data_IF_096123697664
#
_entry.id   IF_096123697664
#
_cell.length_a   1.000
_cell.length_b   1.000
_cell.length_c   1.000
_cell.angle_alpha   90.00
_cell.angle_beta   90.00
_cell.angle_gamma   90.00
#
_symmetry.space_group_name_H-M   'P 1'
#
loop_
_entity.id
_entity.type
_entity.pdbx_description
1 polymer ?
#
# COMPACT_ATOMS: atom_id res chain seq x y z
N UNK A 1 31.07 30.02 -2.16
CA UNK A 1 31.09 31.34 -1.01
C UNK A 1 30.40 32.02 -0.98
N UNK A 2 30.00 32.59 -2.26
CA UNK A 2 28.31 33.88 -2.63
C UNK A 2 27.31 33.09 -2.25
N UNK A 3 26.55 32.30 -2.52
CA UNK A 3 25.63 31.83 -2.36
C UNK A 3 24.97 31.09 -0.42
N UNK A 4 26.70 31.25 0.43
CA UNK A 4 25.86 31.16 1.73
C UNK A 4 25.81 32.50 2.32
N UNK A 5 26.48 33.50 2.28
CA UNK A 5 26.07 34.86 2.45
C UNK A 5 24.41 35.53 2.66
N UNK A 6 24.03 35.23 1.05
CA UNK A 6 22.63 35.58 0.83
C UNK A 6 21.84 34.54 1.49
N UNK A 7 22.02 33.38 1.62
CA UNK A 7 21.04 32.32 2.47
C UNK A 7 20.88 32.66 4.07
N UNK A 8 22.05 33.14 4.38
CA UNK A 8 22.18 33.25 5.86
C UNK A 8 22.00 34.76 6.75
N UNK A 9 21.69 35.83 5.22
CA UNK A 9 20.77 36.85 5.20
C UNK A 9 19.43 36.53 5.55
N UNK A 10 19.14 35.85 4.77
CA UNK A 10 17.84 35.70 4.42
C UNK A 10 17.23 35.09 6.19
N UNK A 11 17.76 34.44 6.47
CA UNK A 11 17.25 33.73 8.11
C UNK A 11 17.54 34.55 8.97
N UNK A 12 18.74 35.73 8.73
CA UNK A 12 18.55 36.42 10.16
C UNK A 12 17.28 37.45 10.03
N UNK A 13 17.23 38.08 8.88
CA UNK A 13 16.00 39.09 8.46
C UNK A 13 14.56 38.18 9.11
N UNK A 14 14.18 36.95 9.21
CA UNK A 14 13.48 36.34 9.60
C UNK A 14 13.33 36.16 11.73
N UNK A 15 14.08 36.32 12.07
CA UNK A 15 14.18 36.25 13.04
C UNK A 15 14.11 37.67 13.78
N UNK A 16 14.37 38.89 13.23
CA UNK A 16 14.14 40.20 13.30
C UNK A 16 12.88 41.07 13.07
N UNK A 17 11.69 40.23 13.02
CA UNK A 17 10.56 40.64 12.87
C UNK A 17 9.84 41.13 14.04
N UNK A 18 9.95 42.06 14.53
CA UNK A 18 9.44 43.25 16.06
C UNK A 18 8.54 42.34 16.03
N UNK A 19 7.95 41.96 17.14
CA UNK A 19 6.23 41.99 17.68
C UNK A 19 5.47 42.86 17.48
N UNK A 20 4.56 43.17 16.30
CA UNK A 20 3.94 44.27 16.11
C UNK A 20 2.35 43.94 17.14
N UNK A 21 2.15 44.83 18.07
CA UNK A 21 0.81 44.06 18.86
C UNK A 21 -0.33 44.54 18.03
N UNK A 22 -0.99 43.13 17.91
CA UNK A 22 -2.28 42.68 17.70
C UNK A 22 -3.18 42.23 16.19
N UNK A 23 -1.44 42.39 15.44
CA UNK A 23 -2.17 42.01 14.03
C UNK A 23 -2.10 40.40 14.12
N UNK A 24 -3.61 39.57 13.66
CA UNK A 24 -3.19 38.04 13.08
C UNK A 24 -2.11 38.58 11.65
N UNK A 25 -1.04 37.61 12.20
CA UNK A 25 -0.38 37.44 10.75
C UNK A 25 -0.57 36.76 9.58
N UNK A 26 -1.27 37.12 8.86
CA UNK A 26 -1.45 36.01 7.47
C UNK A 26 -0.62 35.54 6.63
N UNK A 27 -0.60 34.20 6.62
CA UNK A 27 0.51 33.70 6.01
C UNK A 27 0.01 33.08 4.36
N UNK A 28 -0.96 33.41 4.09
CA UNK A 28 -2.05 33.44 3.04
C UNK A 28 -1.85 33.85 1.76
N UNK A 29 -0.82 34.05 0.59
CA UNK A 29 -0.35 34.77 -0.70
C UNK A 29 1.64 35.06 -0.36
N UNK A 30 1.68 34.09 0.97
CA UNK A 30 3.43 34.43 1.54
C UNK A 30 4.12 33.53 1.26
N UNK A 31 5.55 34.26 0.78
CA UNK A 31 6.45 32.76 0.65
C UNK A 31 6.87 32.21 1.73
N UNK A 32 6.41 30.81 2.27
CA UNK A 32 6.80 30.55 3.89
C UNK A 32 7.79 29.64 3.35
N UNK A 33 8.78 29.00 3.65
CA UNK A 33 9.54 27.51 4.05
C UNK A 33 9.64 27.03 4.37
N UNK A 34 9.30 25.79 4.34
CA UNK A 34 9.32 24.28 5.04
C UNK A 34 10.45 24.33 5.58
N UNK A 35 9.97 23.85 7.66
CA UNK A 35 10.22 23.49 8.38
C UNK A 35 11.58 22.60 8.21
N UNK A 36 11.40 22.02 7.31
CA UNK A 36 12.25 20.73 6.77
C UNK A 36 13.30 20.79 5.41
N UNK A 37 12.95 21.84 4.92
CA UNK A 37 13.73 22.26 4.00
C UNK A 37 15.19 22.17 4.09
N UNK A 38 15.50 22.94 4.88
CA UNK A 38 17.18 23.05 5.37
C UNK A 38 18.03 22.13 5.66
N UNK A 39 17.44 21.06 6.37
CA UNK A 39 18.30 19.87 6.52
C UNK A 39 18.07 18.78 5.48
N UNK A 40 17.11 19.18 4.58
CA UNK A 40 17.19 18.16 3.83
C UNK A 40 18.56 19.11 2.19
N UNK A 41 18.52 20.35 2.00
CA UNK A 41 19.00 20.41 1.21
C UNK A 41 20.65 20.58 1.38
N UNK A 42 20.86 20.59 2.82
CA UNK A 42 22.52 20.26 3.28
C UNK A 42 22.63 19.08 3.86
N UNK A 43 21.68 18.49 3.57
CA UNK A 43 22.14 16.44 3.83
C UNK A 43 22.22 15.94 5.26
N UNK A 44 21.51 16.89 5.86
CA UNK A 44 21.56 16.29 7.82
C UNK A 44 20.25 15.58 8.09
N UNK A 45 19.20 15.59 6.78
CA UNK A 45 18.28 14.68 7.09
C UNK A 45 18.43 12.97 7.35
N UNK A 46 18.03 12.42 8.35
CA UNK A 46 18.00 11.22 8.85
C UNK A 46 17.08 10.50 8.44
N UNK A 47 17.12 9.35 7.65
CA UNK A 47 16.30 8.36 7.00
C UNK A 47 16.31 6.89 7.80
N UNK A 48 15.22 6.88 7.72
CA UNK A 48 14.62 5.40 8.69
C UNK A 48 16.60 4.38 8.80
N UNK A 49 16.71 4.13 7.74
CA UNK A 49 17.95 3.12 7.62
C UNK A 49 18.73 3.95 8.55
N UNK A 50 19.30 5.50 8.45
CA UNK A 50 20.36 6.06 9.48
C UNK A 50 20.01 6.01 10.40
N UNK A 51 18.68 5.87 11.18
CA UNK A 51 18.91 5.90 12.37
C UNK A 51 18.62 4.10 13.11
N UNK A 52 19.22 3.32 12.48
CA UNK A 52 19.17 1.37 12.72
C UNK A 52 20.22 1.49 13.44
N UNK A 53 20.39 0.58 14.94
CA UNK A 53 21.68 0.50 15.16
C UNK A 53 22.35 -0.32 14.42
N UNK A 54 23.74 -0.47 14.39
CA UNK A 54 24.29 -1.80 13.83
C UNK A 54 24.79 -2.67 14.43
N UNK A 55 23.68 -2.82 15.19
CA UNK A 55 23.63 -4.41 16.43
C UNK A 55 22.46 -4.69 15.84
N UNK A 56 21.27 -4.11 14.76
CA UNK A 56 20.55 -4.94 14.83
C UNK A 56 20.58 -6.25 14.01
N UNK A 57 19.82 -6.90 14.39
CA UNK A 57 19.92 -8.80 13.34
C UNK A 57 19.00 -7.78 11.92
N UNK A 58 19.39 -8.94 10.48
CA UNK A 58 18.84 -8.17 9.53
C UNK A 58 17.72 -9.00 9.50
N UNK A 59 16.16 -9.17 8.93
CA UNK A 59 14.99 -9.66 8.40
C UNK A 59 15.04 -9.93 6.62
N UNK A 60 14.87 -10.86 6.44
CA UNK A 60 14.39 -10.91 4.82
C UNK A 60 13.59 -11.97 4.83
N UNK A 61 12.58 -11.61 3.80
CA UNK A 61 11.22 -12.54 3.18
C UNK A 61 11.51 -13.69 2.30
N UNK A 62 10.95 -14.56 2.69
CA UNK A 62 10.46 -15.34 1.02
C UNK A 62 9.33 -15.25 0.76
N UNK A 63 9.10 -15.09 -0.19
CA UNK A 63 7.79 -14.51 -1.14
C UNK A 63 7.49 -16.08 -2.09
N UNK A 64 6.65 -16.41 -2.31
CA UNK A 64 6.09 -17.20 -3.16
C UNK A 64 6.41 -17.30 -4.39
N UNK A 65 6.51 -18.63 -4.90
CA UNK A 65 7.08 -17.97 -6.70
C UNK A 65 5.65 -18.94 -7.26
N UNK A 66 4.43 -19.16 -6.74
CA UNK A 66 3.08 -19.28 -7.76
C UNK A 66 2.13 -18.41 -7.87
N UNK A 67 1.52 -18.32 -8.70
CA UNK A 67 0.69 -17.14 -8.88
C UNK A 67 -0.93 -17.43 -7.59
N UNK A 68 -1.32 -18.61 -7.55
CA UNK A 68 -2.34 -19.53 -6.55
C UNK A 68 -2.43 -20.46 -6.22
N UNK A 69 -2.64 -21.05 -5.07
CA UNK A 69 -2.16 -22.41 -4.68
C UNK A 69 -2.20 -22.00 -2.70
N UNK A 70 -1.37 -23.55 -2.34
CA UNK A 70 -1.49 -23.37 -1.25
C UNK A 70 -0.19 -23.92 -0.79
N UNK A 71 0.94 -23.42 0.42
CA UNK A 71 2.14 -24.39 0.74
C UNK A 71 1.87 -25.45 1.53
N UNK A 72 2.38 -26.22 1.33
CA UNK A 72 2.20 -27.66 1.53
C UNK A 72 3.11 -27.84 2.93
N UNK A 73 4.36 -27.94 2.69
CA UNK A 73 5.53 -28.21 3.52
C UNK A 73 6.58 -26.78 3.41
N UNK A 74 7.26 -26.78 5.03
CA UNK A 74 8.27 -25.41 4.27
C UNK A 74 9.75 -25.94 4.67
N UNK A 75 11.10 -26.85 3.88
CA UNK A 75 11.91 -27.46 4.60
C UNK A 75 13.36 -26.52 5.32
N UNK A 76 13.69 -25.94 6.51
CA UNK A 76 14.72 -24.48 6.82
C UNK A 76 15.84 -25.38 6.80
N UNK A 77 15.63 -26.54 7.34
CA UNK A 77 17.03 -27.51 7.80
C UNK A 77 18.76 -26.92 7.41
N UNK A 78 18.87 -27.16 5.86
CA UNK A 78 20.02 -26.37 5.40
C UNK A 78 20.01 -24.72 5.86
N UNK A 79 18.73 -23.71 5.74
CA UNK A 79 19.04 -22.73 6.26
C UNK A 79 19.59 -22.44 7.45
N UNK A 80 19.29 -23.26 8.74
CA UNK A 80 19.35 -23.04 10.09
C UNK A 80 20.88 -23.53 10.09
N UNK A 81 21.78 -24.34 9.29
CA UNK A 81 22.95 -24.57 9.49
C UNK A 81 24.09 -23.12 8.87
N UNK A 82 23.16 -22.46 8.01
CA UNK A 82 24.36 -21.10 7.82
C UNK A 82 24.80 -20.57 9.03
N UNK A 83 26.40 -20.29 9.05
CA UNK A 83 26.52 -19.62 10.30
C UNK A 83 25.92 -17.65 9.56
N UNK A 84 25.73 -17.24 10.97
CA UNK A 84 24.85 -16.02 10.88
C UNK A 84 23.49 -16.29 11.04
N UNK A 85 22.90 -17.23 10.94
CA UNK A 85 21.47 -17.35 10.86
C UNK A 85 21.05 -17.80 12.87
N UNK A 86 20.18 -16.59 12.98
CA UNK A 86 19.48 -16.29 14.07
C UNK A 86 18.42 -17.64 14.64
N UNK A 87 17.51 -17.42 13.20
CA UNK A 87 16.41 -18.09 13.15
C UNK A 87 15.48 -18.00 11.79
N UNK A 88 14.93 -19.00 11.35
CA UNK A 88 13.80 -19.07 10.06
C UNK A 88 12.53 -19.09 11.13
N UNK A 89 11.55 -18.03 10.26
CA UNK A 89 10.21 -18.63 10.73
C UNK A 89 9.59 -18.85 8.97
N UNK A 90 8.35 -19.70 9.67
CA UNK A 90 7.80 -19.53 8.19
C UNK A 90 6.06 -19.40 9.03
N UNK A 91 4.96 -19.73 7.57
CA UNK A 91 3.90 -19.37 8.08
C UNK A 91 3.16 -20.63 8.98
N UNK A 92 3.74 -21.58 9.01
CA UNK A 92 3.91 -22.60 10.36
C UNK A 92 4.15 -22.04 11.51
N UNK A 93 4.68 -21.54 12.14
CA UNK A 93 4.85 -20.94 13.21
C UNK A 93 3.89 -19.91 13.48
N UNK A 94 3.13 -19.56 13.06
CA UNK A 94 2.05 -18.34 13.30
C UNK A 94 1.08 -19.44 14.72
N UNK A 95 0.99 -19.08 15.55
CA UNK A 95 0.24 -19.51 16.61
C UNK A 95 -1.26 -19.69 16.60
N UNK A 96 -1.54 -18.26 16.39
CA UNK A 96 -3.16 -17.62 15.76
C UNK A 96 -2.82 -17.10 14.73
N UNK A 97 -3.65 -17.24 14.00
CA UNK A 97 -4.27 -16.15 12.64
C UNK A 97 -4.38 -14.83 12.86
N UNK A 98 -4.36 -14.32 13.13
CA UNK A 98 -4.79 -12.97 13.21
C UNK A 98 -4.76 -12.07 11.83
N UNK A 99 -6.12 -11.65 11.07
CA UNK A 99 -6.09 -10.88 10.05
C UNK A 99 -6.36 -9.66 10.28
N UNK A 100 -5.10 -8.98 8.87
CA UNK A 100 -5.24 -7.40 9.28
C UNK A 100 -5.88 -7.20 7.91
N UNK A 101 -6.23 -5.56 7.53
CA UNK A 101 -6.39 -4.53 7.10
C UNK A 101 -5.23 -3.78 6.40
N UNK A 102 -4.56 -3.70 5.11
CA UNK A 102 -2.95 -2.92 5.04
C UNK A 102 -3.52 -1.67 4.82
N UNK A 103 -5.28 -1.15 4.84
CA UNK A 103 -5.71 0.38 4.70
C UNK A 103 -5.51 0.87 5.80
N UNK A 104 -5.84 2.13 5.44
CA UNK A 104 -6.21 3.49 6.33
C UNK A 104 -7.55 3.96 6.85
N UNK A 105 -8.19 3.66 6.44
CA UNK A 105 -9.81 3.60 6.57
C UNK A 105 -10.80 3.17 7.74
N UNK A 106 -10.07 3.19 9.05
CA UNK A 106 -10.61 2.77 10.69
C UNK A 106 -11.70 3.45 10.86
N UNK A 107 -12.08 4.22 9.99
CA UNK A 107 -13.15 5.42 11.48
C UNK A 107 -14.04 5.52 10.14
N UNK A 108 -14.57 5.07 9.31
CA UNK A 108 -15.93 4.91 8.06
C UNK A 108 -16.87 4.64 9.20
N UNK A 109 -17.88 5.17 8.96
CA UNK A 109 -18.95 4.90 9.98
C UNK A 109 -19.98 4.11 8.54
N UNK A 110 -19.62 3.85 6.96
CA UNK A 110 -20.38 3.11 6.03
C UNK A 110 -19.76 2.20 5.96
N UNK A 111 -20.18 0.84 6.39
CA UNK A 111 -19.52 -0.03 6.22
C UNK A 111 -19.03 -0.36 5.01
N UNK A 112 -19.42 -0.38 3.68
CA UNK A 112 -18.87 -0.08 2.60
C UNK A 112 -17.79 0.42 2.07
N UNK A 113 -16.81 1.43 3.08
CA UNK A 113 -16.04 1.98 3.16
C UNK A 113 -14.82 1.16 4.01
N UNK A 114 -14.97 0.11 4.80
CA UNK A 114 -14.45 -0.03 5.94
C UNK A 114 -13.19 -0.92 5.51
N UNK A 115 -12.07 -0.87 6.20
CA UNK A 115 -11.02 -1.52 5.38
C UNK A 115 -11.14 -3.55 5.50
N UNK A 116 -10.78 -3.94 4.81
CA UNK A 116 -11.37 -5.53 4.48
C UNK A 116 -9.72 -6.24 5.60
N UNK A 117 -10.26 -6.99 6.15
CA UNK A 117 -8.68 -7.89 6.95
C UNK A 117 -8.68 -8.72 6.59
N UNK A 118 -8.09 -9.05 4.91
CA UNK A 118 -7.53 -10.38 4.65
C UNK A 118 -6.25 -10.38 4.45
N UNK A 119 -5.07 -9.82 5.31
CA UNK A 119 -3.47 -10.17 5.32
C UNK A 119 -3.60 -11.08 5.95
N UNK A 120 -2.26 -11.78 6.89
CA UNK A 120 -1.43 -12.09 7.70
C UNK A 120 -0.09 -11.79 7.59
N UNK A 121 0.63 -12.00 8.57
CA UNK A 121 1.67 -11.53 8.48
C UNK A 121 2.57 -12.58 8.02
N UNK A 122 2.39 -13.81 7.89
CA UNK A 122 3.28 -14.47 6.76
C UNK A 122 1.67 -15.66 6.49
N UNK A 123 2.06 -15.84 5.14
CA UNK A 123 0.64 -16.68 4.89
C UNK A 123 1.00 -18.24 4.17
N UNK A 124 0.34 -19.21 4.57
CA UNK A 124 0.37 -20.55 3.66
C UNK A 124 -0.91 -20.70 2.79
N UNK A 125 -1.66 -19.63 2.40
CA UNK A 125 -2.73 -19.20 1.25
C UNK A 125 -1.91 -18.26 0.63
N UNK A 126 -1.67 -19.25 -0.74
CA UNK A 126 -1.13 -17.83 -1.79
C UNK A 126 -1.60 -17.40 -2.40
N UNK A 127 -2.32 -16.04 -2.99
CA UNK A 127 -2.91 -15.60 -3.85
C UNK A 127 -2.11 -15.01 -5.36
N UNK A 128 -0.70 -14.73 -4.81
CA UNK A 128 0.12 -13.95 -6.37
C UNK A 128 1.49 -13.98 -6.13
N UNK A 129 1.90 -14.49 -6.92
CA UNK A 129 3.14 -14.39 -6.87
C UNK A 129 4.11 -13.32 -6.27
N UNK A 130 4.61 -13.35 -5.13
CA UNK A 130 4.99 -12.39 -4.14
C UNK A 130 4.61 -12.89 -2.50
N UNK A 131 3.32 -13.70 -2.16
CA UNK A 131 3.07 -13.68 -1.07
C UNK A 131 4.33 -13.96 -0.16
N UNK A 132 3.97 -13.45 1.11
CA UNK A 132 5.36 -14.01 2.49
C UNK A 132 4.52 -14.81 3.02
N UNK A 133 5.79 -15.91 2.80
CA UNK A 133 5.53 -17.29 3.19
C UNK A 133 6.38 -17.58 4.16
N UNK A 134 7.87 -17.17 4.31
CA UNK A 134 8.62 -17.22 5.72
C UNK A 134 9.54 -15.97 5.58
N UNK A 135 10.28 -15.97 6.26
CA UNK A 135 11.39 -14.99 7.09
C UNK A 135 12.73 -15.54 7.88
N UNK A 136 13.71 -15.36 7.27
CA UNK A 136 14.97 -15.32 8.08
C UNK A 136 15.35 -14.39 8.78
N UNK A 137 15.64 -14.45 9.72
CA UNK A 137 16.59 -13.46 10.69
C UNK A 137 18.12 -14.10 10.78
N UNK A 138 18.88 -13.08 10.57
CA UNK A 138 20.65 -13.28 10.40
C UNK A 138 21.55 -11.98 11.05
N UNK A 139 22.41 -12.30 11.45
CA UNK A 139 23.61 -11.66 12.00
C UNK A 139 23.78 -10.29 11.06
N UNK A 140 23.94 -10.34 9.57
CA UNK A 140 24.21 -9.90 8.41
C UNK A 140 23.36 -10.39 7.37
N UNK A 141 23.22 -9.23 5.93
CA UNK A 141 22.57 -9.78 4.94
C UNK A 141 23.06 -10.75 3.86
N UNK A 142 24.37 -10.86 4.15
CA UNK A 142 24.75 -12.18 3.53
C UNK A 142 24.29 -13.80 3.76
N UNK A 143 24.55 -13.66 4.74
CA UNK A 143 23.63 -15.10 5.76
C UNK A 143 22.31 -15.52 5.45
N UNK A 144 21.71 -13.90 5.43
CA UNK A 144 20.12 -14.06 5.42
C UNK A 144 19.33 -14.25 4.31
N UNK A 145 20.59 -14.01 3.08
CA UNK A 145 20.33 -14.12 1.57
C UNK A 145 20.94 -15.35 1.26
N UNK A 146 21.61 -15.49 1.77
CA UNK A 146 21.99 -17.07 1.86
C UNK A 146 21.61 -18.42 2.06
N UNK A 147 20.59 -18.18 3.51
CA UNK A 147 19.12 -18.82 4.02
C UNK A 147 18.41 -18.79 3.22
N UNK A 148 17.76 -17.79 2.50
CA UNK A 148 16.85 -17.91 1.83
C UNK A 148 16.66 -18.71 0.85
N UNK A 149 17.69 -18.98 0.12
CA UNK A 149 17.97 -19.88 -0.82
C UNK A 149 18.14 -21.08 -0.52
N UNK A 150 18.69 -21.58 0.78
CA UNK A 150 18.66 -23.03 0.74
C UNK A 150 17.36 -23.06 1.74
N UNK A 151 16.44 -22.24 1.76
CA UNK A 151 14.92 -22.67 2.15
C UNK A 151 14.10 -23.73 0.83
N UNK A 152 13.40 -24.71 0.93
CA UNK A 152 12.79 -25.36 -0.36
C UNK A 152 11.32 -25.25 0.12
N UNK A 153 10.44 -25.17 -0.63
CA UNK A 153 9.06 -25.13 -0.55
C UNK A 153 8.33 -25.64 -1.32
N UNK A 154 7.46 -26.54 -1.02
CA UNK A 154 6.43 -27.22 -1.85
C UNK A 154 5.08 -26.72 -1.93
N UNK A 155 4.26 -26.60 -2.98
CA UNK A 155 3.00 -26.15 -3.41
C UNK A 155 2.12 -26.95 -3.88
N UNK A 156 1.17 -26.49 -3.31
CA UNK A 156 0.01 -27.21 -4.44
C UNK A 156 -0.98 -26.02 -5.25
N UNK A 157 -0.94 -26.15 -6.33
CA UNK A 157 -1.21 -24.71 -7.28
C UNK A 157 -2.87 -25.70 -7.42
N UNK A 158 -3.05 -23.94 -7.77
CA UNK A 158 -4.73 -23.50 -7.79
C UNK A 158 -4.43 -23.31 -9.28
N UNK A 159 -5.53 -23.18 -10.18
CA UNK A 159 -5.83 -22.15 -11.56
C UNK A 159 -5.66 -20.87 -10.69
N UNK A 160 -5.12 -20.14 -11.68
CA UNK A 160 -5.52 -18.56 -11.69
C UNK A 160 -6.04 -17.71 -12.16
N UNK A 161 -6.21 -16.17 -12.10
CA UNK A 161 -6.84 -15.27 -13.02
C UNK A 161 -6.34 -14.09 -13.35
N UNK A 162 -5.98 -13.53 -14.22
CA UNK A 162 -5.14 -12.57 -14.09
C UNK A 162 -5.78 -11.30 -14.58
N UNK A 163 -6.72 -11.34 -15.98
CA UNK A 163 -7.64 -10.77 -16.20
C UNK A 163 -8.66 -9.94 -15.33
N UNK A 164 -9.19 -8.89 -15.11
CA UNK A 164 -10.58 -8.26 -14.32
C UNK A 164 -11.62 -8.93 -15.28
N UNK A 165 -12.17 -9.42 -16.36
CA UNK A 165 -12.74 -9.52 -17.11
C UNK A 165 -13.34 -10.85 -16.90
N UNK A 166 -12.27 -11.82 -17.25
CA UNK A 166 -12.11 -13.17 -16.57
C UNK A 166 -12.22 -13.26 -15.15
N UNK A 167 -11.96 -13.04 -14.25
CA UNK A 167 -12.49 -12.95 -12.92
C UNK A 167 -13.30 -12.83 -12.44
N UNK A 168 -14.48 -11.82 -13.12
CA UNK A 168 -15.94 -11.58 -13.12
C UNK A 168 -16.18 -12.45 -13.72
N UNK A 169 -16.26 -13.39 -14.59
CA UNK A 169 -17.23 -14.85 -15.16
C UNK A 169 -17.13 -15.33 -14.27
N UNK A 170 -18.47 -16.17 -14.44
CA UNK A 170 -18.99 -17.65 -14.06
C UNK A 170 -17.84 -18.77 -14.26
N UNK A 171 -18.05 -19.34 -12.40
CA UNK A 171 -16.62 -20.30 -12.51
C UNK A 171 -15.64 -20.15 -12.75
N UNK A 172 -14.57 -18.56 -12.57
CA UNK A 172 -13.66 -17.99 -12.41
C UNK A 172 -12.73 -18.58 -11.56
N UNK A 173 -11.98 -19.03 -11.12
CA UNK A 173 -10.74 -19.41 -10.06
C UNK A 173 -11.25 -17.76 -8.95
N UNK A 174 -11.30 -18.51 -7.91
CA UNK A 174 -12.30 -17.37 -6.39
C UNK A 174 -10.62 -16.93 -5.95
N UNK A 175 -10.46 -16.19 -5.32
CA UNK A 175 -9.44 -15.61 -4.72
C UNK A 175 -9.98 -15.60 -2.63
N UNK A 176 -11.57 -15.07 -2.94
CA UNK A 176 -11.36 -14.77 -1.49
C UNK A 176 -12.94 -15.32 -1.33
N UNK A 177 -13.49 -16.38 -0.53
CA UNK A 177 -15.35 -16.89 -0.52
C UNK A 177 -16.03 -15.67 -0.45
N UNK A 178 -15.88 -15.19 0.51
CA UNK A 178 -16.58 -13.98 0.54
C UNK A 178 -17.27 -12.98 -0.75
N UNK A 179 -16.32 -13.06 -1.82
CA UNK A 179 -16.59 -11.72 -3.09
C UNK A 179 -16.73 -12.54 -3.85
N UNK A 180 -18.29 -12.80 -4.12
CA UNK A 180 -18.54 -13.24 -5.51
C UNK A 180 -17.94 -13.11 -7.15
N UNK A 181 -17.74 -13.70 -7.85
CA UNK A 181 -17.23 -13.26 -9.23
C UNK A 181 -15.82 -12.43 -8.60
N UNK A 182 -15.49 -12.59 -7.61
CA UNK A 182 -14.30 -11.65 -7.15
C UNK A 182 -14.31 -10.13 -7.44
N UNK A 183 -15.72 -9.70 -7.06
CA UNK A 183 -15.90 -8.36 -6.71
C UNK A 183 -16.08 -8.30 -5.85
N UNK A 184 -14.48 -7.19 -5.33
CA UNK A 184 -14.64 -6.84 -3.94
C UNK A 184 -16.10 -5.21 -3.66
N UNK A 185 -15.39 -4.56 -4.76
CA UNK A 185 -16.85 -3.53 -4.69
C UNK A 185 -17.13 -3.29 -5.85
N UNK A 186 -18.81 -3.00 -6.05
CA UNK A 186 -19.42 -2.30 -7.18
C UNK A 186 -20.28 -0.79 -7.09
N UNK A 187 -19.65 0.17 -7.80
CA UNK A 187 -19.86 1.62 -7.54
C UNK A 187 -20.42 2.07 -8.24
N UNK A 188 -22.10 2.77 -7.82
CA UNK A 188 -22.89 3.04 -9.29
C UNK A 188 -22.78 4.94 -9.04
N UNK A 189 -23.19 4.93 -10.19
CA UNK A 189 -23.35 6.78 -10.31
C UNK A 189 -24.90 7.05 -10.98
N UNK A 190 -26.02 7.65 -10.55
CA UNK A 190 -27.03 8.18 -11.91
C UNK A 190 -27.30 9.22 -10.95
N UNK A 191 -27.50 10.05 -12.40
CA UNK A 191 -28.00 11.23 -12.26
C UNK A 191 -28.84 11.18 -13.52
N UNK A 192 -29.59 12.46 -13.56
CA UNK A 192 -30.64 12.63 -14.27
C UNK A 192 -31.27 11.50 -14.93
N UNK A 193 -31.40 11.31 -16.34
CA UNK A 193 -32.19 10.03 -16.90
C UNK A 193 -31.38 10.03 -18.35
N UNK A 194 -30.52 9.04 -18.06
CA UNK A 194 -29.66 8.58 -19.13
C UNK A 194 -30.79 8.12 -20.58
N UNK A 195 -31.20 7.04 -20.30
CA UNK A 195 -31.96 6.58 -21.40
C UNK A 195 -33.26 7.14 -22.00
N UNK A 196 -33.65 8.42 -21.43
CA UNK A 196 -34.41 9.06 -22.38
C UNK A 196 -33.70 10.14 -23.20
N UNK A 197 -32.46 10.67 -22.25
CA UNK A 197 -31.51 11.90 -23.00
C UNK A 197 -31.05 11.58 -24.19
N UNK A 198 -30.60 10.68 -24.71
CA UNK A 198 -29.80 9.72 -25.65
C UNK A 198 -30.98 9.84 -26.76
N UNK A 199 -32.02 9.60 -26.51
CA UNK A 199 -32.97 9.64 -27.38
C UNK A 199 -33.17 11.09 -28.46
N UNK A 200 -32.86 12.24 -27.94
CA UNK A 200 -32.39 13.52 -28.52
C UNK A 200 -32.27 13.51 -29.84
N UNK A 201 -33.33 13.60 -30.72
CA UNK A 201 -32.17 13.86 -32.45
C UNK A 201 -30.99 15.05 -32.71
N UNK A 202 -30.61 14.36 -33.26
CA UNK A 202 -29.28 14.56 -33.86
C UNK A 202 -27.83 14.59 -32.70
N UNK A 203 -28.28 13.93 -32.45
CA UNK A 203 -26.81 13.93 -31.29
C UNK A 203 -25.67 12.91 -31.71
N UNK A 204 -24.37 13.23 -31.34
CA UNK A 204 -23.72 12.70 -32.11
C UNK A 204 -22.79 11.87 -31.13
N UNK A 205 -22.75 10.67 -31.08
CA UNK A 205 -22.18 8.79 -30.13
C UNK A 205 -20.82 9.53 -30.44
N UNK A 206 -19.99 9.83 -29.07
CA UNK A 206 -18.28 9.35 -29.01
C UNK A 206 -18.09 8.00 -28.35
N UNK A 207 -17.92 7.08 -28.48
CA UNK A 207 -17.21 6.31 -27.82
C UNK A 207 -15.94 5.66 -27.80
N UNK A 208 -15.64 5.09 -26.67
CA UNK A 208 -14.47 4.51 -26.84
C UNK A 208 -13.75 3.55 -25.59
N UNK A 209 -12.87 2.93 -25.46
CA UNK A 209 -12.48 1.92 -24.35
C UNK A 209 -10.72 2.88 -24.03
N UNK A 210 -10.42 2.71 -22.75
CA UNK A 210 -9.25 3.09 -22.60
C UNK A 210 -8.95 2.36 -21.55
N UNK A 211 -7.33 2.51 -21.42
CA UNK A 211 -7.02 1.52 -20.28
C UNK A 211 -5.50 1.86 -19.59
N UNK A 212 -5.48 2.06 -18.10
CA UNK A 212 -3.83 2.43 -17.97
C UNK A 212 -3.41 1.05 -17.11
N UNK A 213 -1.47 1.14 -17.54
CA UNK A 213 -1.35 -0.09 -16.95
C UNK A 213 -1.31 0.17 -15.08
N UNK A 214 -0.83 -0.86 -14.44
CA UNK A 214 -0.32 -0.73 -13.29
C UNK A 214 1.38 -0.26 -13.11
N UNK A 215 1.50 0.58 -12.31
CA UNK A 215 2.13 1.16 -11.93
C UNK A 215 2.74 1.58 -10.71
N UNK A 216 4.61 0.95 -10.40
CA UNK A 216 4.89 0.48 -9.22
C UNK A 216 5.18 2.10 -9.29
N UNK A 217 5.26 2.58 -7.57
CA UNK A 217 5.90 4.20 -7.39
C UNK A 217 7.36 4.48 -7.22
N UNK A 218 8.02 3.62 -7.30
CA UNK A 218 9.40 3.29 -7.18
C UNK A 218 10.35 4.89 -6.41
N UNK A 219 9.87 4.75 -5.19
CA UNK A 219 10.26 6.24 -4.08
C UNK A 219 12.22 5.29 -3.93
N UNK A 220 12.69 6.50 -3.95
CA UNK A 220 14.53 6.07 -3.77
C UNK A 220 14.10 5.36 -2.61
N UNK A 221 13.47 5.60 -1.26
CA UNK A 221 14.11 4.84 -0.02
C UNK A 221 12.75 3.78 -0.11
N UNK A 222 13.78 2.89 -0.15
CA UNK A 222 12.80 1.17 -0.09
C UNK A 222 11.57 1.49 1.11
N UNK A 223 10.84 0.42 1.58
CA UNK A 223 9.87 0.07 2.62
C UNK A 223 11.47 -0.36 3.18
N UNK A 224 11.18 -0.21 4.64
CA UNK A 224 11.93 0.18 5.92
C UNK A 224 11.41 0.04 7.09
N UNK A 225 11.76 -0.72 7.84
CA UNK A 225 11.65 -0.51 8.90
C UNK A 225 12.24 -1.20 10.07
N UNK A 226 12.69 -0.87 11.33
CA UNK A 226 13.11 -2.10 12.82
C UNK A 226 11.88 -1.79 13.67
N UNK A 227 12.37 -2.97 14.40
CA UNK A 227 11.54 -3.17 15.76
C UNK A 227 12.34 -3.83 16.80
N UNK A 228 12.34 -3.02 17.95
CA UNK A 228 12.64 -3.68 19.33
C UNK A 228 11.61 -3.59 20.62
N UNK A 229 11.84 -4.14 21.84
CA UNK A 229 11.39 -4.20 22.51
C UNK A 229 11.56 -3.42 23.45
N UNK A 230 11.02 -2.24 24.25
CA UNK A 230 11.38 -1.42 24.91
C UNK A 230 10.21 -1.27 25.61
N UNK A 231 11.07 -2.04 27.14
CA UNK A 231 10.12 -2.02 28.36
C UNK A 231 8.85 -3.04 28.01
N UNK A 232 7.70 -2.99 28.28
CA UNK A 232 6.79 -3.00 28.13
C UNK A 232 6.36 -3.00 26.56
N UNK A 233 6.56 -2.31 25.68
CA UNK A 233 5.98 -1.82 24.47
C UNK A 233 6.94 -2.57 23.04
N UNK A 234 6.68 -2.76 22.30
CA UNK A 234 7.06 -2.93 20.82
C UNK A 234 7.38 -1.29 20.52
N UNK A 235 8.76 -1.10 20.04
CA UNK A 235 9.25 0.16 19.90
C UNK A 235 9.19 -0.23 18.17
N UNK A 236 8.48 0.83 16.66
CA UNK A 236 8.85 -0.15 15.55
C UNK A 236 9.38 2.04 14.91
N UNK A 237 10.36 1.91 14.16
CA UNK A 237 10.46 2.73 13.32
C UNK A 237 10.43 2.43 11.92
N UNK A 238 9.67 3.01 11.16
CA UNK A 238 8.79 3.22 9.93
C UNK A 238 8.96 4.46 9.09
N UNK A 239 9.33 4.36 7.99
CA UNK A 239 9.05 5.08 6.64
C UNK A 239 7.84 4.89 6.30
N UNK A 240 7.23 4.80 7.12
CA UNK A 240 5.21 5.15 6.77
C UNK A 240 4.44 6.60 6.46
N UNK A 241 3.80 6.27 6.19
CA UNK A 241 2.57 8.06 5.82
C UNK A 241 1.83 7.79 6.87
N UNK A 242 1.35 6.65 7.40
CA UNK A 242 0.54 6.25 8.15
C UNK A 242 0.71 5.72 9.77
N UNK A 243 1.62 6.59 10.00
CA UNK A 243 2.48 5.68 11.69
C UNK A 243 1.02 5.85 12.85
N UNK A 244 0.03 6.09 13.00
CA UNK A 244 -1.35 5.93 13.83
C UNK A 244 -1.62 4.92 13.17
N UNK A 245 -2.13 4.46 12.13
CA UNK A 245 -2.97 3.15 10.93
C UNK A 245 -1.76 2.51 11.39
N UNK A 246 -0.85 2.16 11.17
CA UNK A 246 0.50 1.48 11.60
C UNK A 246 0.12 0.68 13.41
N UNK A 247 -0.09 1.87 13.64
CA UNK A 247 -0.09 1.34 15.48
C UNK A 247 -1.40 0.31 15.45
N UNK A 248 -2.57 0.65 15.19
CA UNK A 248 -3.72 0.22 15.32
C UNK A 248 -3.45 -1.49 15.06
N UNK A 249 -3.02 -1.15 13.21
CA UNK A 249 -3.00 -2.61 12.60
C UNK A 249 -1.80 -3.13 13.41
N UNK A 250 -0.51 -3.15 13.90
CA UNK A 250 0.33 -3.57 14.47
C UNK A 250 -0.35 -4.80 15.64
N UNK A 251 -1.33 -3.60 16.43
CA UNK A 251 -2.06 -4.33 17.24
C UNK A 251 -2.52 -5.17 16.96
N UNK A 252 -4.14 -5.37 16.13
CA UNK A 252 -4.53 -6.17 15.43
C UNK A 252 -3.80 -7.68 15.33
N UNK A 253 -2.68 -7.61 13.91
CA UNK A 253 -1.72 -8.42 13.11
C UNK A 253 -1.20 -9.36 14.21
N UNK A 254 -1.06 -8.44 15.67
CA UNK A 254 0.12 -9.18 16.64
C UNK A 254 -1.75 -9.93 17.86
N UNK A 255 -2.50 -9.78 17.78
CA UNK A 255 -3.47 -10.03 18.63
C UNK A 255 -3.21 -9.24 20.15
N UNK A 256 -2.11 -7.93 20.32
CA UNK A 256 -1.98 -7.29 21.32
C UNK A 256 -2.55 -5.83 22.00
N UNK A 257 -2.73 -5.66 22.49
CA UNK A 257 -3.21 -3.97 22.93
C UNK A 257 -2.39 -3.05 22.09
N UNK A 258 -2.99 -2.67 21.05
CA UNK A 258 -2.16 -1.30 20.17
C UNK A 258 -1.74 -0.01 21.43
N UNK A 259 -1.98 0.11 22.73
CA UNK A 259 -1.22 0.35 23.39
C UNK A 259 0.09 0.71 24.03
N UNK A 260 0.69 -1.04 23.57
CA UNK A 260 2.13 -1.53 23.61
C UNK A 260 2.80 -1.31 22.45
N UNK A 261 2.41 -0.83 21.51
CA UNK A 261 3.00 -0.29 20.78
C UNK A 261 3.31 0.77 20.27
N UNK A 262 4.82 1.52 19.87
CA UNK A 262 5.00 2.75 20.26
C UNK A 262 5.47 2.91 18.44
N UNK A 263 5.02 3.98 17.50
CA UNK A 263 5.59 4.07 16.28
C UNK A 263 6.53 5.83 16.34
N UNK A 264 7.63 4.95 15.61
CA UNK A 264 8.43 6.45 15.55
C UNK A 264 8.38 6.36 13.88
N UNK A 265 8.05 7.53 13.44
CA UNK A 265 7.78 8.29 11.95
C UNK A 265 8.99 9.19 11.46
N UNK A 266 10.33 8.70 10.93
CA UNK A 266 11.45 9.45 10.52
C UNK A 266 10.69 10.42 9.34
N UNK A 267 11.95 11.22 8.45
CA UNK A 267 11.65 11.70 7.42
C UNK A 267 11.76 10.63 6.29
N UNK A 268 10.41 10.49 5.26
CA UNK A 268 10.44 9.40 4.02
C UNK A 268 11.27 9.62 2.46
N UNK A 269 11.52 9.21 2.24
CA UNK A 269 12.67 9.53 0.82
C UNK A 269 11.68 8.84 0.10
N UNK A 270 10.30 9.40 0.09
CA UNK A 270 9.21 9.26 -1.03
C UNK A 270 8.41 8.08 -0.85
N UNK A 271 6.90 8.02 -0.84
CA UNK A 271 5.88 7.62 -0.44
C UNK A 271 5.02 7.07 -1.33
N UNK A 272 4.35 8.36 -2.01
CA UNK A 272 3.49 8.25 -3.26
C UNK A 272 2.23 7.82 -3.40
N UNK A 273 1.56 7.24 -1.63
CA UNK A 273 0.72 6.36 -1.40
C UNK A 273 1.17 4.80 -1.12
N UNK A 274 2.27 4.25 -2.17
CA UNK A 274 2.53 2.89 -1.43
C UNK A 274 2.62 2.96 -0.06
N UNK A 275 3.99 3.80 0.45
CA UNK A 275 3.90 3.67 2.49
C UNK A 275 2.15 3.86 3.05
N UNK A 276 1.58 4.01 2.15
CA UNK A 276 0.04 4.60 2.92
C UNK A 276 -0.65 2.91 2.62
N UNK A 277 0.07 1.70 2.85
CA UNK A 277 -0.31 0.72 3.56
C UNK A 277 0.45 -0.16 4.26
N UNK A 278 -0.21 -0.71 5.39
CA UNK A 278 0.66 -1.41 6.73
C UNK A 278 1.08 -2.90 5.78
N UNK A 279 2.14 -2.83 5.30
CA UNK A 279 2.90 -4.32 4.55
C UNK A 279 3.62 -5.08 5.77
N UNK A 280 4.39 -4.49 6.21
CA UNK A 280 5.90 -5.45 6.53
C UNK A 280 6.14 -4.85 8.50
N UNK A 281 5.28 -3.50 8.75
CA UNK A 281 6.14 -3.59 10.18
C UNK A 281 5.33 -4.60 10.81
N UNK A 282 3.96 -5.43 10.97
CA UNK A 282 3.49 -6.51 11.54
C UNK A 282 4.83 -7.23 11.41
N UNK A 283 4.93 -7.69 10.27
CA UNK A 283 6.19 -8.94 10.34
C UNK A 283 7.17 -8.59 10.79
N UNK A 284 7.81 -7.57 10.69
CA UNK A 284 9.20 -7.15 11.82
C UNK A 284 8.47 -7.16 13.12
N UNK A 285 7.71 -6.48 13.54
CA UNK A 285 7.58 -6.91 15.03
C UNK A 285 6.99 -8.26 15.49
N UNK A 286 6.36 -9.02 14.71
CA UNK A 286 6.54 -10.42 14.90
C UNK A 286 7.69 -10.96 14.99
N UNK A 287 8.75 -11.02 14.22
CA UNK A 287 10.16 -11.25 14.07
C UNK A 287 10.79 -11.07 14.90
N UNK A 288 10.91 -9.34 15.50
CA UNK A 288 11.19 -9.16 16.57
C UNK A 288 11.10 -9.87 18.19
N UNK A 289 9.70 -10.14 17.95
CA UNK A 289 9.36 -10.74 19.09
C UNK A 289 9.81 -12.45 19.35
N UNK A 290 10.00 -13.27 18.27
CA UNK A 290 10.80 -13.93 17.55
C UNK A 290 11.93 -14.34 18.26
N UNK A 291 12.63 -13.10 18.25
CA UNK A 291 13.86 -13.36 18.90
C UNK A 291 14.17 -12.12 20.03
N UNK A 292 13.25 -12.80 21.24
CA UNK A 292 13.15 -12.22 22.54
C UNK A 292 13.34 -10.94 22.40
N UNK A 293 12.43 -9.91 21.13
CA UNK A 293 12.65 -8.54 21.51
C UNK A 293 13.89 -8.02 20.98
N UNK A 294 14.89 -9.12 20.42
CA UNK A 294 16.26 -7.68 20.45
C UNK A 294 15.80 -7.13 18.94
N UNK A 295 16.55 -6.15 18.69
CA UNK A 295 16.44 -5.35 17.61
C UNK A 295 16.62 -6.00 16.07
N UNK A 296 15.30 -5.79 15.12
CA UNK A 296 15.54 -6.59 13.88
C UNK A 296 15.18 -5.21 12.62
N UNK A 297 15.88 -5.57 12.07
CA UNK A 297 15.80 -4.96 10.46
C UNK A 297 15.37 -5.34 9.52
N UNK A 298 14.16 -5.04 9.05
CA UNK A 298 13.64 -5.19 7.90
C UNK A 298 13.83 -4.09 6.53
N UNK A 299 14.63 -4.83 6.04
CA UNK A 299 14.49 -3.60 4.19
C UNK A 299 13.94 -4.09 3.13
N UNK A 300 13.33 -4.15 2.37
CA UNK A 300 12.73 -4.34 1.39
C UNK A 300 13.32 -3.99 -0.12
N UNK A 301 13.96 -5.22 -0.61
CA UNK A 301 14.97 -4.30 -1.55
C UNK A 301 14.53 -4.18 -3.08
N UNK A 302 15.06 -3.34 -3.97
CA UNK A 302 13.93 -2.65 -4.88
C UNK A 302 13.19 -3.64 -5.99
N UNK A 303 13.93 -4.76 -6.26
CA UNK A 303 13.31 -5.88 -6.78
C UNK A 303 11.86 -7.09 -6.16
N UNK A 304 12.25 -7.01 -4.92
CA UNK A 304 10.78 -7.36 -3.94
C UNK A 304 9.76 -6.28 -3.89
N UNK A 305 10.20 -5.02 -4.09
CA UNK A 305 9.20 -4.11 -3.98
C UNK A 305 8.30 -4.10 -5.22
N UNK A 306 8.85 -4.31 -6.26
CA UNK A 306 8.02 -4.66 -7.39
C UNK A 306 7.10 -5.54 -7.72
N UNK A 307 7.31 -6.82 -6.80
CA UNK A 307 6.30 -8.57 -6.85
C UNK A 307 5.53 -8.48 -5.70
N UNK A 308 6.01 -7.62 -4.70
CA UNK A 308 5.17 -7.91 -3.09
C UNK A 308 4.55 -6.71 -2.58
N UNK A 309 4.83 -5.39 -3.31
CA UNK A 309 4.16 -4.26 -2.55
C UNK A 309 3.22 -3.57 -3.38
N UNK A 310 2.39 -2.67 -3.23
CA UNK A 310 1.54 -2.03 -3.39
C UNK A 310 1.67 -1.29 -4.77
N UNK A 311 0.86 -1.31 -5.93
CA UNK A 311 0.93 -0.67 -7.38
C UNK A 311 -0.18 0.23 -7.43
N UNK A 312 0.04 1.01 -8.03
CA UNK A 312 -1.06 1.48 -8.83
C UNK A 312 -2.00 1.27 -9.74
N UNK A 313 -3.14 0.81 -9.12
CA UNK A 313 -4.30 -0.07 -10.12
C UNK A 313 -4.38 0.35 -11.97
N UNK A 314 -4.28 -0.85 -12.23
CA UNK A 314 -4.77 -0.84 -13.61
C UNK A 314 -5.98 -0.51 -13.84
N UNK A 315 -6.84 0.02 -14.03
CA UNK A 315 -7.68 0.90 -14.77
C UNK A 315 -8.57 0.42 -16.12
N UNK A 316 -9.22 -0.55 -16.34
CA UNK A 316 -10.07 -0.79 -17.84
C UNK A 316 -11.41 0.42 -18.05
N UNK A 317 -11.88 1.41 -18.88
CA UNK A 317 -12.55 2.39 -18.77
C UNK A 317 -13.22 2.27 -20.29
N UNK A 318 -15.07 1.76 -20.77
CA UNK A 318 -15.24 2.36 -21.14
C UNK A 318 -16.02 3.42 -21.23
N UNK A 319 -16.11 4.54 -22.05
CA UNK A 319 -17.10 5.40 -21.81
C UNK A 319 -17.55 5.98 -23.05
N UNK A 320 -19.04 6.60 -23.29
CA UNK A 320 -19.68 6.46 -23.71
C UNK A 320 -20.44 8.45 -23.72
N UNK A 321 -20.07 9.44 -24.32
CA UNK A 321 -20.90 10.44 -24.37
C UNK A 321 -21.91 10.78 -25.79
N UNK A 322 -22.84 11.27 -25.74
CA UNK A 322 -23.67 11.72 -26.12
C UNK A 322 -23.33 13.22 -26.52
N UNK A 323 -23.22 14.05 -27.73
CA UNK A 323 -22.75 15.35 -27.87
C UNK A 323 -23.84 16.01 -28.66
N UNK A 324 -24.08 17.45 -28.51
CA UNK A 324 -25.08 18.29 -29.85
C UNK A 324 -23.67 18.09 -30.69
N UNK A 325 -24.30 18.89 -31.83
CA UNK A 325 -23.25 19.63 -32.75
C UNK A 325 -22.45 20.85 -32.50
N UNK A 326 -23.00 21.33 -31.52
CA UNK A 326 -22.22 22.49 -30.88
C UNK A 326 -21.20 22.02 -29.75
N UNK A 327 -20.95 21.03 -29.37
CA UNK A 327 -20.07 20.22 -28.29
C UNK A 327 -20.86 19.45 -27.00
N UNK A 328 -22.02 20.54 -26.89
CA UNK A 328 -23.02 20.05 -25.58
C UNK A 328 -22.93 18.48 -24.72
N UNK A 329 -22.41 18.19 -23.71
CA UNK A 329 -22.83 16.95 -23.53
C UNK A 329 -24.05 16.92 -22.78
N UNK A 330 -25.01 15.87 -23.75
CA UNK A 330 -26.13 15.46 -23.13
C UNK A 330 -26.23 14.67 -22.43
N UNK A 331 -25.70 13.44 -22.72
CA UNK A 331 -25.71 12.08 -21.74
C UNK A 331 -24.09 11.74 -21.51
N UNK A 332 -23.94 10.47 -20.56
CA UNK A 332 -22.28 10.14 -20.44
C UNK A 332 -22.55 9.22 -19.60
N UNK A 333 -22.08 7.88 -20.15
CA UNK A 333 -21.83 6.44 -19.80
C UNK A 333 -20.42 6.30 -19.71
N UNK A 334 -20.48 5.67 -18.07
CA UNK A 334 -19.09 5.14 -17.52
C UNK A 334 -19.13 3.50 -16.96
N UNK A 335 -17.97 2.87 -17.80
CA UNK A 335 -18.27 1.46 -17.17
C UNK A 335 -16.80 1.17 -16.63
N UNK A 336 -16.08 1.66 -15.75
CA UNK A 336 -14.80 0.88 -15.05
C UNK A 336 -14.27 0.15 -14.65
N UNK A 337 -13.50 -0.91 -14.35
CA UNK A 337 -12.77 -1.90 -14.18
C UNK A 337 -11.08 -1.80 -13.20
N UNK A 338 -11.07 -2.03 -11.95
CA UNK A 338 -10.04 -1.36 -11.40
C UNK A 338 -9.60 -3.20 -11.21
N UNK A 339 -8.39 -3.17 -11.57
CA UNK A 339 -7.89 -4.61 -10.85
C UNK A 339 -6.91 -4.45 -9.86
N UNK A 340 -7.57 -4.88 -9.04
CA UNK A 340 -7.53 -4.45 -7.14
C UNK A 340 -5.93 -5.70 -6.98
N UNK A 341 -5.50 -6.54 -7.47
CA UNK A 341 -4.35 -7.62 -7.07
C UNK A 341 -5.47 -8.40 -6.60
N UNK A 342 -4.45 -9.54 -5.51
CA UNK A 342 -4.78 -10.18 -4.50
C UNK A 342 -5.42 -10.17 -3.22
N UNK A 343 -5.97 -8.67 -3.11
CA UNK A 343 -6.13 -8.38 -1.88
C UNK A 343 -6.52 -6.81 -1.32
N UNK A 344 -7.25 -6.51 -0.63
CA UNK A 344 -8.63 -5.03 -0.42
C UNK A 344 -7.69 -3.93 -0.84
N UNK A 345 -6.81 -3.89 0.01
CA UNK A 345 -5.98 -2.76 0.24
C UNK A 345 -7.18 -1.78 0.36
N UNK A 346 -6.72 -0.21 -0.33
CA UNK A 346 -7.25 0.94 -0.36
C UNK A 346 -8.26 0.81 -1.87
N UNK A 347 -8.51 -0.46 -2.47
CA UNK A 347 -9.26 -1.03 -3.88
C UNK A 347 -10.70 -0.18 -3.76
N UNK A 348 -11.45 -0.41 -2.54
CA UNK A 348 -12.90 -0.40 -1.91
C UNK A 348 -13.26 1.22 -2.37
N UNK A 349 -12.00 1.92 -2.52
CA UNK A 349 -12.09 4.08 -1.87
C UNK A 349 -11.76 4.61 -3.52
N UNK A 350 -10.86 4.04 -3.81
CA UNK A 350 -10.01 4.44 -5.10
C UNK A 350 -10.76 4.05 -6.35
N UNK A 351 -11.83 3.46 -7.04
CA UNK A 351 -12.19 3.09 -8.00
C UNK A 351 -13.53 4.59 -8.00
N UNK A 352 -14.06 4.09 -6.66
CA UNK A 352 -15.27 4.87 -6.33
C UNK A 352 -14.99 6.41 -6.26
N UNK A 353 -13.61 6.76 -6.09
CA UNK A 353 -13.31 8.14 -5.82
C UNK A 353 -13.01 8.69 -7.59
N UNK A 354 -12.67 7.72 -8.32
CA UNK A 354 -12.39 8.19 -9.84
C UNK A 354 -13.41 8.24 -10.51
N UNK A 355 -14.52 7.43 -10.13
CA UNK A 355 -15.80 7.58 -10.77
C UNK A 355 -16.61 8.94 -10.68
N UNK A 356 -16.37 8.83 -9.32
CA UNK A 356 -17.15 10.51 -8.34
C UNK A 356 -16.31 11.46 -8.92
N UNK A 357 -15.22 11.63 -9.60
CA UNK A 357 -14.69 12.59 -10.70
C UNK A 357 -15.62 13.14 -12.12
N UNK A 358 -16.26 11.72 -12.63
CA UNK A 358 -16.15 11.84 -13.72
C UNK A 358 -17.33 12.76 -14.19
N UNK A 359 -18.50 12.77 -13.26
CA UNK A 359 -19.72 13.75 -13.76
C UNK A 359 -19.34 15.56 -13.29
N UNK A 360 -18.28 15.60 -12.60
CA UNK A 360 -17.84 16.82 -11.78
C UNK A 360 -16.67 17.56 -13.03
N UNK A 361 -15.72 16.67 -13.52
CA UNK A 361 -14.94 17.26 -14.85
C UNK A 361 -15.24 17.57 -15.88
N UNK A 362 -16.47 17.22 -16.32
CA UNK A 362 -17.06 17.54 -17.80
C UNK A 362 -18.26 17.69 -17.67
N UNK A 363 -19.25 18.71 -17.04
CA UNK A 363 -20.57 18.74 -16.16
C UNK A 363 -21.58 18.52 -17.30
N UNK A 364 -22.50 17.19 -17.20
CA UNK A 364 -24.04 16.57 -17.81
C UNK A 364 -25.05 16.13 -16.59
N UNK A 365 -25.93 16.46 -17.33
CA UNK A 365 -27.29 16.75 -16.39
C UNK A 365 -27.30 15.12 -16.43
N UNK A 366 -27.46 14.23 -17.40
CA UNK A 366 -27.42 12.72 -17.77
C UNK A 366 -26.24 12.22 -17.18
N UNK A 367 -25.98 11.12 -16.41
CA UNK A 367 -24.74 10.17 -16.23
C UNK A 367 -24.86 9.48 -15.37
N UNK A 368 -24.49 7.90 -16.10
CA UNK A 368 -24.64 6.76 -15.73
C UNK A 368 -22.95 6.35 -15.56
N UNK A 369 -22.92 5.67 -14.44
CA UNK A 369 -21.46 5.04 -14.15
C UNK A 369 -21.04 3.85 -13.08
N UNK A 370 -20.71 3.24 -13.30
CA UNK A 370 -20.51 1.77 -13.21
C UNK A 370 -18.91 1.29 -12.95
N UNK A 371 -18.77 1.34 -11.63
CA UNK A 371 -17.09 0.84 -11.35
C UNK A 371 -17.11 -0.53 -10.44
N UNK A 372 -16.37 -1.18 -10.87
CA UNK A 372 -16.25 -2.36 -10.50
C UNK A 372 -14.59 -2.85 -9.96
N UNK A 373 -14.63 -2.99 -8.21
CA UNK A 373 -13.30 -3.25 -7.96
C UNK A 373 -13.05 -5.22 -7.87
N UNK A 374 -12.04 -5.26 -8.75
CA UNK A 374 -11.94 -6.82 -8.82
C UNK A 374 -11.08 -7.35 -8.57
N UNK A 375 -10.92 -8.77 -7.38
CA UNK A 375 -9.46 -9.53 -7.61
C UNK A 375 -9.16 -9.88 -8.73
N UNK A 376 -7.71 -9.72 -8.29
CA UNK A 376 -6.92 -10.63 -9.42
C UNK A 376 -5.65 -11.62 -9.05
N UNK A 377 -5.16 -12.22 -9.15
CA UNK A 377 -3.68 -12.63 -8.73
C UNK A 377 -2.82 -12.26 -8.98
N UNK A 378 -2.47 -11.28 -8.58
CA UNK A 378 -1.21 -10.36 -8.96
C UNK A 378 -1.18 -9.25 -7.80
N UNK A 379 -0.29 -8.67 -7.26
CA UNK A 379 0.08 -7.74 -6.33
C UNK A 379 -1.07 -6.66 -6.57
N UNK A 380 -1.65 -5.88 -5.22
CA UNK A 380 -2.26 -5.08 -4.93
C UNK A 380 -1.77 -3.99 -5.83
#
# INVERSE_FOLDING_TARGET
>A
MLTEKMFFKNIAECGKNKRRKGGRKMYVGKKVTRVDAYDKVIGRTRYTDDLCDKGAYVARILHSTIANGKVVSIDTTEAEKIPGVVKVCTCFDLKEKHYFPTAGHPWSTDESHQDVADRLVLTDRVRFYGDDIAAVIAEDEVSAAQALRAIKVEYEEYPFVLDVHEAMKDGAPQLHENYPNNILKHTTIRKGNYEEAIKEPGLIKVEGWYSTPPVQHCHIENFICYAEKEAERIKIVSSTQIPHIVRRVCGQALGIDWGKIRIIKPYIGGGFGNKQDVLYEPLCAWLCLQVGGHLVKLDVPREETFVSTRVRHAIHSHIVSWVRPDGTFVARKLEAFSDQGAYASHGHSICAKGVGAFPQLYPCENVEADAYTVFTNKSV
#
